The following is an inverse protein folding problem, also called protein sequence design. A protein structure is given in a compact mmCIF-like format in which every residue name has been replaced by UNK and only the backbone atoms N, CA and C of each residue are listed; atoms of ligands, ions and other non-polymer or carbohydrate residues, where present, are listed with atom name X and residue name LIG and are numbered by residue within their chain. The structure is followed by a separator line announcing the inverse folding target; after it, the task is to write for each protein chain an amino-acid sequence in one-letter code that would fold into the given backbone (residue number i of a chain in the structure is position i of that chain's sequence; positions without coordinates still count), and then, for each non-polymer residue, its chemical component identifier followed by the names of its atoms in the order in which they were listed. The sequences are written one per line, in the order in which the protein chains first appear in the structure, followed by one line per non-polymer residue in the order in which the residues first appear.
data_IF_899838374068
#
_entry.id   IF_899838374068
#
_cell.length_a   1.000
_cell.length_b   1.000
_cell.length_c   1.000
_cell.angle_alpha   90.00
_cell.angle_beta   90.00
_cell.angle_gamma   90.00
#
_symmetry.space_group_name_H-M   'P 1'
#
loop_
_entity.id
_entity.type
_entity.pdbx_description
1 polymer ?
#
# COMPACT_ATOMS: atom_id res chain seq x y z
N UNK A 1 2.68 2.68 11.37
CA UNK A 1 2.84 3.69 11.30
C UNK A 1 2.80 3.97 10.14
N UNK A 2 1.96 4.45 9.75
CA UNK A 2 1.88 5.31 8.08
C UNK A 2 1.16 7.28 7.89
N UNK A 3 0.65 7.58 9.06
CA UNK A 3 -0.36 8.54 9.57
C UNK A 3 0.62 9.71 8.84
N UNK A 4 0.37 10.70 7.86
CA UNK A 4 0.99 12.14 7.21
C UNK A 4 0.17 12.91 7.77
N UNK A 5 0.87 14.18 8.02
CA UNK A 5 0.53 16.00 8.06
C UNK A 5 0.22 15.79 6.64
N UNK A 6 -1.13 17.25 6.69
CA UNK A 6 -1.00 17.46 5.20
C UNK A 6 -0.50 18.19 4.39
N UNK A 7 1.21 18.18 5.20
CA UNK A 7 2.60 18.96 4.67
C UNK A 7 3.30 17.57 4.49
N UNK A 8 3.73 16.50 4.94
CA UNK A 8 3.83 15.33 4.53
C UNK A 8 3.12 15.00 3.32
N UNK A 9 1.92 14.93 3.37
CA UNK A 9 1.08 14.34 2.08
C UNK A 9 1.33 15.27 0.92
N UNK A 10 1.56 16.19 0.93
CA UNK A 10 1.33 17.49 -0.08
C UNK A 10 2.57 16.87 -0.34
N UNK A 11 3.48 16.80 0.36
CA UNK A 11 5.23 16.43 -0.53
C UNK A 11 5.02 14.97 -1.22
N UNK A 12 4.74 14.24 -0.55
CA UNK A 12 4.36 13.06 -0.97
C UNK A 12 3.89 12.55 -2.25
N UNK A 13 2.55 13.71 -2.67
CA UNK A 13 2.02 14.04 -3.62
C UNK A 13 2.85 14.52 -4.65
N UNK A 14 3.58 15.17 -4.80
CA UNK A 14 4.31 16.11 -5.38
C UNK A 14 5.50 14.88 -6.01
N UNK A 15 6.14 14.29 -5.06
CA UNK A 15 6.67 12.96 -5.97
C UNK A 15 6.35 12.46 -6.74
N UNK A 16 5.22 11.71 -6.20
CA UNK A 16 3.91 11.04 -7.07
C UNK A 16 3.14 11.25 -8.36
N UNK A 17 2.69 12.85 -8.50
CA UNK A 17 2.75 13.35 -9.55
C UNK A 17 4.14 13.69 -10.77
N UNK A 18 5.31 12.91 -10.03
CA UNK A 18 6.50 13.33 -11.08
C UNK A 18 7.35 12.16 -10.95
N UNK A 19 6.60 10.54 -10.62
CA UNK A 19 6.84 9.38 -10.89
C UNK A 19 7.76 9.11 -12.60
N UNK A 20 6.82 9.53 -13.19
CA UNK A 20 7.02 9.37 -14.75
C UNK A 20 7.38 10.99 -15.36
N UNK A 21 8.50 10.80 -16.44
CA UNK A 21 9.01 12.06 -17.42
C UNK A 21 8.03 12.10 -18.14
N UNK A 22 8.27 13.13 -19.03
CA UNK A 22 7.82 13.76 -20.10
C UNK A 22 7.63 12.88 -21.31
N UNK A 23 8.41 11.66 -21.12
CA UNK A 23 8.44 10.53 -22.05
C UNK A 23 8.28 9.12 -21.51
N UNK A 24 7.26 8.97 -20.83
CA UNK A 24 6.78 8.05 -19.54
C UNK A 24 7.68 7.31 -19.03
N UNK A 25 8.92 7.23 -19.02
CA UNK A 25 10.32 6.43 -18.16
C UNK A 25 10.04 6.99 -16.81
N UNK A 26 9.99 6.26 -15.99
CA UNK A 26 10.89 6.29 -14.38
C UNK A 26 11.64 7.21 -14.28
N UNK A 27 11.01 8.85 -13.53
CA UNK A 27 11.93 9.88 -13.63
C UNK A 27 13.14 9.82 -13.01
N UNK A 28 14.46 10.72 -13.22
CA UNK A 28 15.38 10.33 -12.55
C UNK A 28 14.75 11.13 -10.83
N UNK A 29 13.81 11.73 -10.53
CA UNK A 29 12.94 12.07 -9.12
C UNK A 29 13.28 13.45 -9.22
N UNK A 30 12.49 14.14 -8.33
CA UNK A 30 13.10 15.81 -7.81
C UNK A 30 13.78 15.96 -6.44
N UNK A 31 14.69 17.04 -6.64
CA UNK A 31 15.88 17.67 -5.74
C UNK A 31 15.06 18.56 -4.89
N UNK A 32 15.44 18.76 -3.90
CA UNK A 32 15.11 19.77 -2.86
C UNK A 32 14.33 21.49 -3.17
N UNK A 33 15.34 21.88 -4.51
CA UNK A 33 15.20 22.66 -4.68
C UNK A 33 14.64 22.91 -5.96
N UNK A 34 14.30 22.05 -6.53
CA UNK A 34 13.07 21.82 -7.69
C UNK A 34 11.44 21.52 -6.42
N UNK A 35 11.51 21.34 -5.19
CA UNK A 35 10.59 21.37 -4.39
C UNK A 35 9.38 22.66 -4.66
N UNK A 36 10.78 23.76 -4.39
CA UNK A 36 10.04 25.60 -4.67
C UNK A 36 8.74 25.47 -5.83
N UNK A 37 9.14 24.72 -6.81
CA UNK A 37 8.08 24.85 -8.03
C UNK A 37 6.91 24.32 -7.82
N UNK A 38 6.69 23.74 -6.70
CA UNK A 38 5.57 23.09 -6.09
C UNK A 38 4.90 23.82 -4.71
N UNK A 39 5.71 25.04 -4.58
CA UNK A 39 4.87 25.86 -3.53
C UNK A 39 5.09 24.88 -2.17
N UNK A 40 6.54 24.04 -1.90
CA UNK A 40 7.11 23.52 -0.86
C UNK A 40 8.13 24.31 -0.82
N UNK A 41 8.42 25.31 0.38
CA UNK A 41 9.71 25.73 0.99
C UNK A 41 10.65 24.34 0.93
N UNK A 42 11.98 24.50 0.41
CA UNK A 42 13.07 23.75 -0.20
C UNK A 42 13.28 23.04 1.75
N UNK A 43 13.27 24.76 2.76
CA UNK A 43 13.97 24.46 4.47
C UNK A 43 13.00 23.40 5.06
N UNK A 44 11.40 23.38 4.83
CA UNK A 44 10.23 22.35 4.66
C UNK A 44 10.54 21.08 4.74
N UNK A 45 11.23 21.28 3.56
CA UNK A 45 11.74 19.55 2.89
C UNK A 45 13.02 19.62 3.12
N UNK A 46 13.91 20.38 3.92
CA UNK A 46 14.85 19.86 4.19
C UNK A 46 14.90 19.16 6.27
N UNK A 47 13.53 19.68 6.70
CA UNK A 47 13.53 19.33 7.87
C UNK A 47 12.61 18.24 7.80
N UNK A 48 12.21 17.53 6.59
CA UNK A 48 11.46 16.37 6.81
C UNK A 48 11.68 15.55 5.71
N UNK A 49 12.99 15.56 5.22
CA UNK A 49 14.16 15.04 4.53
C UNK A 49 14.55 13.47 5.38
N UNK A 50 14.85 13.55 6.42
CA UNK A 50 15.20 12.48 7.51
C UNK A 50 13.94 11.58 7.44
N UNK A 51 12.73 11.91 7.89
CA UNK A 51 11.47 11.68 8.25
C UNK A 51 11.11 10.70 6.92
N UNK A 52 11.20 11.14 5.95
CA UNK A 52 10.51 10.41 4.73
C UNK A 52 11.76 9.33 4.14
N UNK A 53 13.15 9.60 4.30
CA UNK A 53 14.06 8.44 4.61
C UNK A 53 14.32 7.45 5.15
N UNK A 54 13.79 7.80 6.78
CA UNK A 54 13.82 6.61 7.77
C UNK A 54 12.89 6.31 7.17
N UNK A 55 11.69 6.12 7.25
CA UNK A 55 9.87 5.71 6.29
C UNK A 55 10.20 5.50 5.67
N UNK A 56 11.22 4.72 5.19
CA UNK A 56 11.52 4.54 3.53
C UNK A 56 10.35 5.08 2.45
N UNK A 57 9.91 6.09 2.41
CA UNK A 57 8.61 7.07 1.31
C UNK A 57 9.40 7.17 0.36
N UNK A 58 10.61 7.86 0.69
CA UNK A 58 11.38 8.72 -0.56
C UNK A 58 12.73 7.80 -0.06
N UNK A 59 13.47 7.52 -1.35
CA UNK A 59 14.61 6.60 -1.98
C UNK A 59 15.63 8.03 -2.70
N UNK A 60 16.90 7.71 -2.12
CA UNK A 60 18.09 8.70 -3.02
C UNK A 60 18.06 7.96 -4.48
N UNK A 61 17.70 8.51 -5.76
CA UNK A 61 17.60 8.03 -6.63
C UNK A 61 18.83 8.87 -7.88
N UNK A 62 19.95 9.45 -7.46
CA UNK A 62 20.91 10.22 -8.28
C UNK A 62 21.63 11.69 -7.43
N UNK A 63 22.99 11.69 -7.89
CA UNK A 63 23.26 13.03 -7.73
C UNK A 63 23.08 13.90 -8.71
N UNK A 64 23.27 15.32 -8.84
CA UNK A 64 23.77 16.10 -9.68
C UNK A 64 25.06 15.81 -10.27
N UNK A 65 25.66 16.40 -11.71
CA UNK A 65 27.27 15.80 -11.99
C UNK A 65 28.43 16.45 -11.20
N UNK A 66 28.22 17.11 -10.07
CA UNK A 66 29.11 18.36 -9.11
C UNK A 66 28.97 17.81 -7.89
N UNK A 67 28.21 16.15 -7.67
CA UNK A 67 28.26 15.90 -6.38
C UNK A 67 28.98 16.36 -5.48
N UNK A 68 29.07 17.58 -4.39
CA UNK A 68 29.60 17.94 -3.04
C UNK A 68 28.80 18.74 -2.40
N UNK A 69 27.46 18.55 -2.78
CA UNK A 69 26.57 19.94 -2.22
C UNK A 69 24.94 18.86 -1.33
N UNK A 70 24.63 19.40 -0.60
CA UNK A 70 23.35 18.41 -0.15
C UNK A 70 22.31 18.83 -0.46
N UNK A 71 22.06 19.70 -1.80
CA UNK A 71 21.19 20.37 -2.67
C UNK A 71 21.30 19.86 -3.95
N UNK A 72 21.93 18.99 -4.11
CA UNK A 72 22.15 17.84 -5.50
C UNK A 72 22.02 16.84 -5.37
N UNK A 73 20.95 16.21 -4.42
CA UNK A 73 20.08 14.92 -4.48
C UNK A 73 18.73 15.26 -4.74
N UNK A 74 18.87 14.32 -5.59
CA UNK A 74 17.16 13.36 -6.60
C UNK A 74 16.82 12.11 -5.41
N UNK A 75 15.25 12.94 -4.92
CA UNK A 75 14.38 11.96 -4.26
C UNK A 75 13.63 11.16 -5.31
N UNK A 76 13.29 9.91 -5.61
CA UNK A 76 12.35 9.26 -5.67
C UNK A 76 10.96 8.61 -4.78
N UNK A 77 10.16 8.80 -5.05
CA UNK A 77 8.73 7.77 -4.27
C UNK A 77 9.10 6.42 -4.69
N UNK A 78 8.90 5.77 -2.79
CA UNK A 78 8.65 4.44 -3.35
C UNK A 78 7.02 3.66 -3.20
N UNK A 79 7.00 2.35 -3.46
CA UNK A 79 5.53 2.06 -2.79
C UNK A 79 5.10 1.79 -1.61
N UNK A 80 6.10 1.99 -0.75
CA UNK A 80 5.79 2.03 0.85
C UNK A 80 5.33 4.16 0.61
N UNK A 81 5.55 4.94 0.60
CA UNK A 81 5.38 6.31 0.38
C UNK A 81 3.66 6.45 0.02
N UNK A 82 3.69 5.53 -1.16
CA UNK A 82 1.98 5.85 -1.79
C UNK A 82 0.97 4.87 -1.05
N UNK A 83 1.66 3.87 -0.10
CA UNK A 83 0.58 3.10 0.74
C UNK A 83 0.49 4.26 1.87
N UNK A 84 1.27 5.00 2.40
CA UNK A 84 1.34 6.01 3.43
C UNK A 84 0.24 7.24 2.63
N UNK A 85 0.26 7.43 1.60
CA UNK A 85 -0.40 8.61 0.96
C UNK A 85 -1.50 7.98 1.03
N UNK A 86 -2.17 6.69 0.40
CA UNK A 86 -3.31 6.11 0.39
C UNK A 86 -3.98 6.24 1.81
N UNK A 87 -3.39 5.72 2.29
CA UNK A 87 -3.77 5.72 4.09
C UNK A 87 -4.69 7.00 4.30
N UNK A 88 -3.66 8.16 4.32
CA UNK A 88 -4.09 9.44 4.55
C UNK A 88 -5.01 9.96 3.74
N UNK A 89 -5.29 9.58 2.66
CA UNK A 89 -6.13 9.92 1.79
C UNK A 89 -7.47 9.30 2.13
N UNK A 90 -7.83 8.00 2.58
CA UNK A 90 -9.38 7.50 2.78
C UNK A 90 -9.88 8.34 4.04
N UNK A 91 -8.99 8.81 4.81
CA UNK A 91 -9.23 9.44 6.25
C UNK A 91 -10.01 11.32 5.56
N UNK A 92 -9.97 11.62 4.30
CA UNK A 92 -10.19 12.98 3.79
C UNK A 92 -11.79 12.70 3.13
N UNK A 93 -12.09 14.11 3.56
CA UNK A 93 -13.56 14.42 2.69
C UNK A 93 -13.59 14.47 1.44
N UNK A 94 -12.70 14.79 1.16
CA UNK A 94 -12.40 15.59 -0.30
C UNK A 94 -10.79 15.06 -0.80
N UNK A 95 -10.81 14.36 -1.20
CA UNK A 95 -9.23 13.70 -1.59
C UNK A 95 -9.03 14.26 -2.66
N UNK A 96 -7.59 14.08 -2.87
CA UNK A 96 -6.81 14.55 -3.98
C UNK A 96 -6.87 13.44 -5.46
N UNK A 97 -6.54 13.61 -6.39
CA UNK A 97 -7.07 12.76 -7.29
C UNK A 97 -5.60 11.80 -7.39
N UNK A 98 -6.23 10.67 -7.65
CA UNK A 98 -5.25 9.11 -7.08
C UNK A 98 -4.32 8.90 -8.66
N UNK A 99 -3.27 8.72 -8.28
CA UNK A 99 -2.28 8.27 -9.37
C UNK A 99 -0.90 6.79 -8.82
N UNK A 100 -1.80 6.02 -8.50
CA UNK A 100 -1.34 4.91 -8.27
C UNK A 100 -0.95 3.59 -9.22
N UNK A 101 -1.66 4.10 -10.81
CA UNK A 101 -1.27 3.33 -11.53
C UNK A 101 -0.39 2.37 -11.89
N UNK A 102 1.08 2.97 -12.21
CA UNK A 102 2.20 2.88 -12.06
C UNK A 102 2.64 2.09 -10.85
N UNK A 103 2.51 1.97 -9.45
CA UNK A 103 2.41 1.67 -8.59
C UNK A 103 2.15 -0.06 -8.27
N UNK A 104 0.55 0.03 -8.79
CA UNK A 104 -0.34 -1.32 -8.84
C UNK A 104 -1.18 -2.10 -9.98
N UNK A 105 0.07 -2.32 -10.79
CA UNK A 105 -0.58 -2.38 -12.31
C UNK A 105 -1.53 -3.59 -12.45
N UNK A 106 -1.16 -4.55 -12.00
CA UNK A 106 -2.50 -5.79 -11.66
C UNK A 106 -3.78 -5.33 -10.55
N UNK A 107 -3.51 -4.55 -9.78
CA UNK A 107 -5.03 -3.81 -9.43
C UNK A 107 -5.69 -3.07 -10.33
N UNK A 108 -5.03 -2.46 -10.91
CA UNK A 108 -5.66 -1.48 -11.95
C UNK A 108 -6.22 -2.02 -13.22
N UNK A 109 -5.32 -2.97 -13.79
CA UNK A 109 -5.99 -3.64 -14.57
C UNK A 109 -7.48 -4.60 -14.43
N UNK A 110 -8.23 -4.08 -13.04
CA UNK A 110 -9.34 -4.69 -12.74
C UNK A 110 -10.02 -3.46 -11.95
N UNK A 111 -10.02 -2.14 -12.05
CA UNK A 111 -10.41 -1.23 -11.23
C UNK A 111 -11.32 -1.08 -11.50
N UNK A 112 -11.91 -1.18 -12.88
CA UNK A 112 -13.46 -0.69 -13.43
C UNK A 112 -14.08 -2.03 -12.97
N UNK A 113 -13.82 -3.01 -13.48
CA UNK A 113 -14.35 -4.43 -12.92
C UNK A 113 -15.00 -4.61 -11.27
N UNK A 114 -13.96 -4.38 -10.62
CA UNK A 114 -13.94 -4.24 -9.35
C UNK A 114 -14.66 -3.26 -8.50
N UNK A 115 -14.98 -2.10 -9.29
CA UNK A 115 -15.46 -1.11 -8.74
C UNK A 115 -17.07 -1.30 -9.21
N UNK A 116 -17.05 -1.86 -10.42
CA UNK A 116 -18.78 -2.22 -10.82
C UNK A 116 -19.18 -3.37 -9.22
N UNK A 117 -18.61 -4.06 -9.29
CA UNK A 117 -18.80 -5.62 -8.49
C UNK A 117 -19.11 -4.76 -6.95
N UNK A 118 -18.24 -4.20 -6.79
CA UNK A 118 -17.95 -3.71 -4.92
C UNK A 118 -18.51 -2.15 -4.69
N UNK A 119 -18.11 -1.42 -5.37
CA UNK A 119 -18.30 0.04 -5.37
C UNK A 119 -17.87 0.41 -3.90
N UNK A 120 -18.43 1.16 -3.60
CA UNK A 120 -18.41 1.52 -2.26
C UNK A 120 -17.44 0.29 -1.27
N UNK A 121 -18.02 -1.24 -1.19
CA UNK A 121 -17.38 -1.71 -0.34
C UNK A 121 -15.86 -2.10 -1.11
N UNK A 122 -15.40 -1.32 -2.55
CA UNK A 122 -14.05 -1.70 -2.49
C UNK A 122 -13.29 -0.40 -1.54
N UNK A 123 -13.63 0.87 -0.99
CA UNK A 123 -12.88 1.51 -0.14
C UNK A 123 -12.78 0.74 1.13
N UNK A 124 -13.85 0.25 1.17
CA UNK A 124 -13.69 -0.60 3.20
C UNK A 124 -12.73 -1.47 2.37
N UNK A 125 -12.94 -2.46 1.52
CA UNK A 125 -11.74 -3.04 1.52
C UNK A 125 -10.22 -2.72 0.89
N UNK A 126 -10.10 -1.78 0.79
CA UNK A 126 -8.46 -0.83 0.94
C UNK A 126 -8.47 -0.53 1.55
N UNK A 127 -9.03 0.09 2.93
CA UNK A 127 -9.08 0.74 4.08
C UNK A 127 -8.54 -0.74 5.06
N UNK A 128 -9.36 -1.85 5.02
CA UNK A 128 -9.08 -3.15 5.78
C UNK A 128 -7.24 -3.76 5.13
N UNK A 129 -7.32 -3.59 3.69
CA UNK A 129 -5.98 -4.01 3.19
C UNK A 129 -4.67 -3.38 3.92
N UNK A 130 -4.74 -2.13 3.73
CA UNK A 130 -3.79 -1.13 4.42
C UNK A 130 -3.68 -1.72 5.72
N UNK A 131 -4.49 -1.72 6.62
CA UNK A 131 -4.18 -1.81 8.02
C UNK A 131 -3.27 -2.96 8.23
N UNK A 132 -3.53 -3.99 7.58
CA UNK A 132 -3.16 -5.01 7.28
C UNK A 132 -1.65 -5.25 6.96
N UNK A 133 -1.18 -4.03 6.30
CA UNK A 133 0.03 -4.31 6.11
C UNK A 133 0.70 -3.12 7.12
N UNK A 134 1.81 -3.68 7.69
CA UNK A 134 2.76 -3.04 8.68
C UNK A 134 4.39 -3.32 8.71
N UNK A 135 5.27 -1.93 8.30
CA UNK A 135 6.42 -1.95 7.94
C UNK A 135 7.47 -1.30 8.96
N UNK A 136 8.55 -1.61 9.15
CA UNK A 136 8.93 -1.24 10.24
C UNK A 136 10.27 -1.50 10.31
N UNK A 137 11.55 -1.27 10.62
CA UNK A 137 12.91 -1.27 10.39
C UNK A 137 13.19 -1.74 12.39
N UNK A 138 14.49 -2.88 11.60
CA UNK A 138 14.93 -3.86 12.64
C UNK A 138 15.21 -3.31 13.77
N UNK A 139 16.37 -2.21 13.61
CA UNK A 139 16.86 -0.93 14.48
C UNK A 139 16.76 0.23 14.50
N UNK A 140 17.12 0.87 15.40
CA UNK A 140 16.67 2.60 15.56
C UNK A 140 18.57 2.90 16.44
N UNK A 141 19.50 3.30 15.64
CA UNK A 141 20.99 3.84 16.22
C UNK A 141 21.12 5.53 16.66
N UNK A 142 20.82 5.88 18.03
CA UNK A 142 21.14 6.92 18.58
C UNK A 142 23.06 7.29 18.51
N UNK A 143 22.92 8.39 17.66
CA UNK A 143 24.12 8.89 17.53
C UNK A 143 24.19 10.44 18.12
N UNK A 144 24.60 10.74 18.86
CA UNK A 144 24.13 11.93 19.67
C UNK A 144 22.75 12.82 19.63
N UNK A 145 22.80 13.50 19.17
CA UNK A 145 20.99 14.05 18.87
C UNK A 145 20.34 13.77 17.49
N UNK A 146 21.33 12.34 16.73
CA UNK A 146 20.50 12.20 15.39
C UNK A 146 20.27 10.46 15.84
N UNK A 147 19.05 10.23 15.53
CA UNK A 147 18.86 9.35 15.05
C UNK A 147 19.05 8.40 13.64
N UNK A 148 19.73 7.78 13.51
CA UNK A 148 20.40 6.59 12.51
C UNK A 148 19.19 5.68 12.42
N UNK A 149 18.60 5.51 11.30
CA UNK A 149 18.05 4.14 11.05
C UNK A 149 18.63 3.14 9.91
N UNK A 150 19.59 2.27 10.96
CA UNK A 150 20.46 1.07 10.41
C UNK A 150 19.95 -0.44 10.66
N UNK A 151 19.48 -1.21 9.59
CA UNK A 151 19.02 -2.03 9.60
C UNK A 151 17.99 -2.66 8.94
N UNK A 152 17.47 -3.60 8.25
CA UNK A 152 16.60 -4.68 7.70
C UNK A 152 15.36 -3.91 7.71
N UNK A 153 14.52 -3.44 6.58
CA UNK A 153 13.01 -3.53 6.74
C UNK A 153 12.01 -4.71 6.85
N UNK A 154 11.68 -4.60 7.93
CA UNK A 154 10.94 -5.67 7.96
C UNK A 154 9.33 -5.13 7.49
N UNK A 155 8.68 -6.23 7.10
CA UNK A 155 7.40 -6.29 6.60
C UNK A 155 6.16 -6.94 7.17
N UNK A 156 5.45 -7.00 7.98
CA UNK A 156 4.64 -7.85 8.63
C UNK A 156 3.15 -7.82 7.92
N UNK A 157 3.32 -8.80 7.34
CA UNK A 157 1.36 -8.77 6.70
C UNK A 157 0.35 -9.64 7.62
N UNK A 158 -0.66 -9.06 8.17
CA UNK A 158 -1.78 -9.48 8.91
C UNK A 158 -2.93 -10.74 8.40
N UNK A 159 -2.65 -11.66 8.34
CA UNK A 159 -3.87 -12.27 7.64
C UNK A 159 -4.98 -13.28 9.13
N UNK A 160 -5.81 -12.73 9.19
CA UNK A 160 -6.89 -12.98 9.73
C UNK A 160 -7.38 -14.29 9.41
N UNK A 161 -7.59 -15.00 10.16
CA UNK A 161 -8.18 -16.55 10.05
C UNK A 161 -9.64 -16.77 11.24
N UNK A 162 -10.31 -17.39 10.76
CA UNK A 162 -11.78 -17.43 11.85
C UNK A 162 -11.62 -17.72 13.05
N UNK A 163 -10.23 -17.87 13.21
CA UNK A 163 -10.03 -18.17 15.01
C UNK A 163 -8.65 -17.24 15.68
N UNK A 164 -8.06 -16.85 14.93
CA UNK A 164 -6.64 -16.08 15.14
C UNK A 164 -6.03 -15.12 14.62
N UNK A 165 -5.63 -14.02 14.15
CA UNK A 165 -5.04 -13.41 13.28
C UNK A 165 -3.33 -13.92 13.07
N UNK A 166 -3.24 -14.11 12.26
CA UNK A 166 -1.71 -14.53 11.78
C UNK A 166 -0.53 -13.30 11.33
N UNK A 167 0.40 -13.08 12.24
CA UNK A 167 1.44 -12.01 11.30
C UNK A 167 2.82 -12.65 10.65
N UNK A 168 2.78 -12.51 9.30
CA UNK A 168 3.96 -12.90 8.31
C UNK A 168 4.87 -11.81 8.15
N UNK A 169 5.98 -12.27 9.20
CA UNK A 169 7.05 -11.35 8.84
C UNK A 169 7.63 -11.58 7.47
N UNK A 170 8.43 -10.51 6.77
CA UNK A 170 9.87 -10.56 5.79
C UNK A 170 10.80 -9.59 6.05
N UNK A 171 12.04 -10.60 6.32
CA UNK A 171 12.62 -9.20 6.48
C UNK A 171 13.78 -9.44 5.11
N UNK A 172 13.53 -7.59 4.28
CA UNK A 172 14.60 -7.29 3.68
C UNK A 172 16.03 -7.06 4.18
N UNK A 173 17.03 -7.34 3.61
CA UNK A 173 18.44 -7.17 3.76
C UNK A 173 18.54 -5.39 3.67
N UNK A 174 19.12 -4.96 4.75
CA UNK A 174 19.48 -3.73 5.13
C UNK A 174 19.70 -2.53 3.64
N UNK A 175 18.79 -1.64 3.60
CA UNK A 175 18.24 -0.85 2.37
C UNK A 175 19.66 -0.33 2.24
N UNK A 176 20.34 -0.47 1.21
CA UNK A 176 21.48 0.21 0.84
C UNK A 176 21.44 1.72 0.56
N UNK A 177 22.14 2.54 1.34
CA UNK A 177 21.85 3.63 1.15
C UNK A 177 23.49 3.89 0.69
N UNK A 178 22.92 4.74 -0.42
CA UNK A 178 24.18 5.13 -1.14
C UNK A 178 25.59 5.83 -0.47
N UNK A 179 26.55 5.19 -0.36
CA UNK A 179 27.39 6.19 0.54
C UNK A 179 28.38 7.05 -0.40
N UNK A 180 28.02 8.18 -0.13
CA UNK A 180 28.23 9.71 -1.10
C UNK A 180 29.51 9.16 -1.19
N UNK A 181 29.71 8.83 -2.60
CA UNK A 181 30.79 8.53 -3.21
C UNK A 181 31.99 9.58 -2.94
N UNK A 182 33.12 9.36 -2.11
CA UNK A 182 33.98 10.27 -2.19
C UNK A 182 34.65 10.81 -3.65
N UNK A 183 34.77 10.07 -4.72
CA UNK A 183 34.87 9.97 -5.77
C UNK A 183 34.02 11.06 -6.79
N UNK A 184 34.41 11.64 -7.69
CA UNK A 184 33.77 12.28 -8.79
C UNK A 184 33.13 11.63 -10.20
N UNK A 185 32.82 10.52 -9.48
CA UNK A 185 31.97 9.50 -10.36
C UNK A 185 30.29 9.60 -10.06
N UNK A 186 29.57 10.16 -11.03
CA UNK A 186 28.15 10.61 -10.68
C UNK A 186 27.16 9.41 -11.09
N UNK A 187 27.76 8.36 -10.62
CA UNK A 187 26.93 6.72 -10.80
C UNK A 187 26.60 5.65 -9.86
N UNK A 188 25.03 5.80 -9.84
CA UNK A 188 24.53 4.63 -8.39
C UNK A 188 25.06 3.33 -9.41
N UNK A 189 25.42 2.35 -8.69
CA UNK A 189 25.29 1.05 -9.34
C UNK A 189 23.89 0.78 -9.73
N UNK A 190 24.54 -0.17 -10.77
CA UNK A 190 23.15 -0.66 -11.12
C UNK A 190 22.70 -2.02 -10.31
N UNK A 191 23.23 -2.34 -9.91
CA UNK A 191 22.63 -3.27 -8.62
C UNK A 191 21.92 -2.54 -7.51
N UNK A 192 22.88 -1.24 -7.40
CA UNK A 192 21.90 -0.62 -5.65
C UNK A 192 20.34 -0.12 -6.98
N UNK A 193 19.89 -0.25 -7.71
CA UNK A 193 18.81 0.20 -8.28
C UNK A 193 17.70 -1.01 -8.70
N UNK A 194 18.41 -2.00 -9.01
CA UNK A 194 18.08 -2.97 -8.73
C UNK A 194 17.43 -3.82 -7.71
N UNK A 195 18.11 -3.96 -6.36
CA UNK A 195 17.99 -3.93 -5.03
C UNK A 195 16.56 -3.62 -4.47
N UNK A 196 16.72 -2.06 -4.86
CA UNK A 196 15.42 -1.61 -4.13
C UNK A 196 14.20 -1.60 -4.99
N UNK A 197 14.19 -1.40 -6.16
CA UNK A 197 13.30 -2.14 -7.01
C UNK A 197 12.74 -3.21 -6.35
N UNK A 198 13.72 -4.39 -6.52
CA UNK A 198 13.12 -5.55 -5.46
C UNK A 198 11.74 -5.52 -4.16
N UNK A 199 12.34 -4.65 -3.47
CA UNK A 199 11.46 -4.55 -2.53
C UNK A 199 10.14 -3.49 -3.07
N UNK A 200 10.59 -2.62 -3.88
CA UNK A 200 9.07 -2.15 -4.04
C UNK A 200 8.09 -3.23 -4.67
N UNK A 201 8.79 -4.23 -5.44
CA UNK A 201 7.83 -4.83 -6.29
C UNK A 201 7.46 -6.37 -5.29
N UNK A 202 8.20 -6.49 -4.25
CA UNK A 202 7.85 -7.24 -3.70
C UNK A 202 6.56 -6.78 -2.66
N UNK A 203 6.21 -5.38 -2.27
CA UNK A 203 5.45 -5.23 -1.70
C UNK A 203 4.35 -4.73 -2.18
N UNK A 204 4.60 -4.50 -3.33
CA UNK A 204 3.36 -4.32 -4.63
C UNK A 204 2.78 -5.48 -5.09
N UNK A 205 3.38 -6.61 -4.81
CA UNK A 205 2.90 -8.38 -5.07
C UNK A 205 1.64 -8.37 -3.57
N UNK A 206 2.38 -8.01 -2.45
CA UNK A 206 2.06 -8.55 -1.35
C UNK A 206 0.62 -7.37 -0.78
N UNK A 207 0.81 -6.34 -1.44
CA UNK A 207 -0.60 -5.56 -1.77
C UNK A 207 -1.84 -6.18 -2.12
N UNK A 208 -1.04 -6.38 -3.57
CA UNK A 208 -2.00 -7.43 -4.54
C UNK A 208 -2.55 -8.54 -4.08
N UNK A 209 -2.00 -9.39 -3.58
CA UNK A 209 -2.36 -10.72 -2.82
C UNK A 209 -3.79 -9.77 -1.87
N UNK A 210 -2.76 -9.49 -0.71
CA UNK A 210 -4.47 -9.00 0.18
C UNK A 210 -5.26 -8.35 -0.32
N UNK A 211 -5.29 -7.80 -0.78
CA UNK A 211 -6.54 -7.21 -1.47
C UNK A 211 -7.64 -8.03 -1.84
N UNK A 212 -7.23 -8.92 -3.36
CA UNK A 212 -7.68 -9.92 -3.72
C UNK A 212 -8.55 -11.08 -2.62
N UNK A 213 -7.08 -11.36 -1.78
CA UNK A 213 -7.85 -12.24 -0.68
C UNK A 213 -8.77 -11.77 -0.11
N UNK A 214 -8.82 -10.23 0.47
CA UNK A 214 -9.75 -9.61 1.36
C UNK A 214 -10.82 -9.47 0.74
N UNK A 215 -10.91 -8.93 -0.78
CA UNK A 215 -12.31 -8.88 -1.61
C UNK A 215 -12.71 -10.59 -1.41
N UNK A 216 -12.36 -11.91 -1.99
CA UNK A 216 -12.41 -12.96 -1.80
C UNK A 216 -13.41 -13.51 -0.07
N UNK A 217 -12.52 -13.05 0.87
CA UNK A 217 -12.69 -13.27 2.33
C UNK A 217 -14.03 -12.48 2.66
N UNK A 218 -14.37 -11.58 1.88
CA UNK A 218 -15.52 -10.73 2.99
C UNK A 218 -16.53 -11.54 2.11
N UNK A 219 -16.81 -12.21 0.75
CA UNK A 219 -18.12 -12.71 0.27
C UNK A 219 -18.54 -14.24 0.60
N UNK A 220 -17.43 -14.71 1.27
CA UNK A 220 -17.13 -15.94 1.95
C UNK A 220 -16.84 -16.12 3.78
N UNK A 221 -16.84 -15.09 3.94
CA UNK A 221 -16.77 -14.89 5.96
C UNK A 221 -18.21 -14.30 6.10
N UNK A 222 -18.81 -15.24 6.73
CA UNK A 222 -20.13 -14.68 7.82
C UNK A 222 -19.77 -13.05 8.52
N UNK A 223 -18.49 -14.07 9.40
CA UNK A 223 -17.89 -12.18 9.86
C UNK A 223 -17.48 -11.31 9.22
N UNK A 224 -17.33 -11.27 8.15
CA UNK A 224 -16.40 -10.31 7.71
C UNK A 224 -17.91 -9.95 6.74
N UNK A 225 -18.63 -10.39 6.23
CA UNK A 225 -19.69 -9.98 5.99
C UNK A 225 -20.59 -9.16 6.51
N UNK A 226 -21.10 -9.42 7.96
CA UNK A 226 -21.42 -9.00 9.13
C UNK A 226 -20.41 -7.38 8.98
N UNK A 227 -19.77 -7.78 9.23
CA UNK A 227 -18.75 -6.30 10.07
C UNK A 227 -18.86 -5.15 8.52
N UNK A 228 -19.03 -5.77 7.05
CA UNK A 228 -19.03 -4.64 6.29
C UNK A 228 -20.38 -4.38 5.86
N UNK A 229 -21.45 -5.21 6.71
CA UNK A 229 -22.70 -4.59 6.18
C UNK A 229 -23.10 -3.73 7.96
N UNK A 230 -22.27 -3.87 9.23
CA UNK A 230 -22.58 -3.12 10.33
C UNK A 230 -22.12 -1.28 9.61
N UNK A 231 -20.75 -1.88 9.38
CA UNK A 231 -20.54 -0.60 8.84
C UNK A 231 -21.42 0.71 7.97
N UNK A 232 -21.90 0.09 6.72
CA UNK A 232 -22.57 0.11 5.87
C UNK A 232 -23.86 1.20 7.04
N UNK A 233 -24.85 0.15 7.70
CA UNK A 233 -25.71 0.93 8.34
C UNK A 233 -25.32 1.56 9.28
N UNK A 234 -24.10 1.81 10.16
CA UNK A 234 -23.68 2.67 10.71
C UNK A 234 -22.76 3.78 10.82
N UNK A 235 -22.61 4.05 9.94
CA UNK A 235 -21.89 5.13 9.01
C UNK A 235 -21.53 6.39 10.13
N UNK A 236 -20.33 6.10 10.60
CA UNK A 236 -20.38 7.47 12.06
C UNK A 236 -20.72 8.88 11.88
N UNK A 237 -20.19 9.26 10.12
CA UNK A 237 -20.44 9.97 9.89
C UNK A 237 -22.11 10.88 9.13
N UNK A 238 -22.56 9.74 8.86
CA UNK A 238 -24.25 9.83 8.58
C UNK A 238 -24.76 10.49 10.15
N UNK A 239 -24.62 11.58 10.67
CA UNK A 239 -25.71 11.68 11.62
C UNK A 239 -26.98 11.44 11.44
N UNK A 240 -27.15 10.12 12.79
CA UNK A 240 -28.48 9.52 12.67
C UNK A 240 -29.51 10.06 12.30
N UNK A 241 -29.99 10.10 11.10
CA UNK A 241 -31.23 10.82 10.22
C UNK A 241 -32.46 10.67 11.77
N UNK A 242 -32.91 11.94 12.35
CA UNK A 242 -33.58 11.79 12.77
C UNK A 242 -35.50 11.39 12.41
N UNK A 243 -34.92 10.22 11.36
CA UNK A 243 -35.60 9.16 10.84
C UNK A 243 -35.56 7.73 11.34
N UNK A 244 -34.96 7.23 12.35
CA UNK A 244 -34.84 5.95 12.70
C UNK A 244 -36.00 5.61 13.23
N UNK A 245 -37.13 5.66 12.69
CA UNK A 245 -39.20 5.20 12.72
C UNK A 245 -38.92 4.90 11.47
N UNK A 246 -38.55 4.13 10.03
CA UNK A 246 -38.75 3.40 9.47
C UNK A 246 -38.70 1.77 9.44
N UNK A 247 -39.85 1.12 9.53
CA UNK A 247 -39.81 -0.31 8.80
C UNK A 247 -38.88 -1.19 8.82
N UNK A 248 -38.80 -2.29 9.77
CA UNK A 248 -37.79 -3.65 8.96
C UNK A 248 -37.76 -3.97 7.60
N UNK A 249 -38.44 -3.83 6.87
CA UNK A 249 -38.75 -3.91 5.66
C UNK A 249 -37.40 -3.68 4.63
N UNK A 250 -37.62 -2.12 5.22
CA UNK A 250 -36.19 -1.27 4.61
C UNK A 250 -34.87 -1.98 4.78
N UNK A 251 -34.92 -1.73 5.53
CA UNK A 251 -33.23 -2.54 6.56
C UNK A 251 -33.25 -3.74 5.90
N UNK A 252 -34.16 -4.51 5.68
CA UNK A 252 -33.78 -6.22 5.24
C UNK A 252 -33.74 -5.71 3.63
N UNK A 253 -34.10 -5.25 2.97
CA UNK A 253 -34.08 -4.87 1.42
C UNK A 253 -32.19 -4.33 1.24
N UNK A 254 -31.70 -3.99 1.95
CA UNK A 254 -30.65 -3.08 2.16
C UNK A 254 -29.27 -4.10 2.17
N UNK A 255 -30.12 -5.01 3.14
CA UNK A 255 -29.04 -6.32 3.65
C UNK A 255 -28.95 -7.16 2.53
N UNK A 256 -29.95 -7.31 1.78
CA UNK A 256 -29.96 -8.35 0.87
C UNK A 256 -29.62 -8.17 -0.43
N UNK A 257 -29.65 -7.09 -0.89
CA UNK A 257 -28.66 -6.11 -2.40
C UNK A 257 -27.41 -6.27 -1.53
N UNK A 258 -26.91 -6.04 -0.30
CA UNK A 258 -25.43 -6.59 -0.21
C UNK A 258 -24.86 -7.60 -0.01
N UNK A 259 -25.77 -8.33 0.35
CA UNK A 259 -25.03 -9.39 0.49
C UNK A 259 -24.76 -10.49 -1.26
N UNK A 260 -25.88 -10.18 -1.84
CA UNK A 260 -25.96 -10.38 -3.28
C UNK A 260 -24.87 -9.93 -3.93
N UNK A 261 -24.45 -8.48 -4.10
CA UNK A 261 -23.24 -7.90 -4.40
C UNK A 261 -21.99 -8.55 -3.76
N UNK A 262 -21.89 -8.65 -2.71
CA UNK A 262 -21.16 -9.53 -1.96
C UNK A 262 -20.56 -10.55 -3.32
N UNK A 263 -21.73 -11.68 -2.99
CA UNK A 263 -21.88 -13.18 -3.50
C UNK A 263 -21.68 -13.14 -5.08
N UNK A 264 -22.38 -12.17 -5.85
CA UNK A 264 -21.72 -11.85 -7.19
C UNK A 264 -20.01 -11.21 -7.25
N UNK A 265 -19.71 -9.79 -6.32
CA UNK A 265 -18.61 -10.11 -6.51
C UNK A 265 -17.55 -11.03 -6.15
N UNK A 266 -17.78 -12.02 -5.30
CA UNK A 266 -16.88 -13.05 -5.00
C UNK A 266 -16.65 -14.43 -5.84
N UNK A 267 -17.99 -15.05 -6.91
CA UNK A 267 -17.87 -15.47 -8.18
C UNK A 267 -16.75 -14.31 -9.44
N UNK A 268 -17.37 -12.91 -9.19
CA UNK A 268 -16.07 -12.17 -10.40
C UNK A 268 -14.59 -12.54 -10.24
N UNK A 269 -14.44 -11.82 -8.79
CA UNK A 269 -12.52 -12.24 -8.40
C UNK A 269 -12.58 -13.75 -8.29
N UNK A 270 -13.06 -14.75 -8.27
CA UNK A 270 -12.68 -15.72 -8.58
C UNK A 270 -12.21 -16.02 -9.88
N UNK A 271 -13.11 -15.80 -10.90
CA UNK A 271 -13.09 -15.92 -12.57
C UNK A 271 -11.87 -14.81 -12.71
N UNK A 272 -11.30 -13.76 -12.23
CA UNK A 272 -10.38 -12.45 -12.39
C UNK A 272 -8.83 -13.85 -12.16
N UNK A 273 -9.16 -14.02 -11.15
CA UNK A 273 -7.52 -14.74 -10.41
C UNK A 273 -7.66 -15.98 -11.40
N UNK A 274 -8.37 -17.03 -11.64
CA UNK A 274 -7.88 -18.36 -12.66
C UNK A 274 -7.85 -17.70 -14.17
N UNK A 275 -8.41 -16.95 -14.59
CA UNK A 275 -8.32 -16.44 -16.04
C UNK A 275 -7.10 -15.42 -16.17
N UNK A 276 -5.94 -15.12 -15.66
CA UNK A 276 -5.23 -14.54 -15.05
C UNK A 276 -4.01 -14.85 -14.32
N UNK A 277 -3.32 -15.79 -15.32
CA UNK A 277 -1.79 -16.35 -14.78
C UNK A 277 -1.03 -15.70 -13.99
N UNK A 278 -0.70 -14.59 -14.17
CA UNK A 278 0.47 -13.50 -13.59
C UNK A 278 -0.62 -13.86 -11.90
N UNK A 279 -1.82 -13.27 -11.76
CA UNK A 279 -2.58 -13.01 -10.81
C UNK A 279 -2.67 -14.46 -9.96
N UNK A 280 -3.45 -15.42 -10.71
CA UNK A 280 -3.36 -16.94 -10.34
C UNK A 280 -2.15 -17.85 -9.52
N UNK A 281 -1.02 -17.62 -10.31
CA UNK A 281 0.39 -17.78 -9.64
C UNK A 281 0.58 -16.66 -8.15
N UNK A 282 0.78 -15.68 -8.46
CA UNK A 282 0.68 -15.02 -7.01
C UNK A 282 -0.28 -15.18 -5.75
N UNK A 283 -1.35 -15.82 -5.99
CA UNK A 283 -2.25 -16.02 -5.01
C UNK A 283 -1.90 -17.49 -4.62
N UNK A 284 -1.67 -18.20 -5.61
CA UNK A 284 -1.26 -19.56 -5.03
C UNK A 284 0.28 -19.89 -4.66
N UNK A 285 1.19 -18.98 -4.78
CA UNK A 285 2.69 -19.04 -3.89
C UNK A 285 2.21 -18.62 -2.42
N UNK A 286 1.34 -17.57 -2.28
CA UNK A 286 0.98 -16.59 -1.72
C UNK A 286 0.02 -17.65 0.12
N UNK A 287 -1.12 -18.32 -1.14
CA UNK A 287 -1.52 -19.23 0.07
C UNK A 287 -0.37 -20.44 0.20
N UNK A 288 -0.05 -20.96 -0.69
CA UNK A 288 1.33 -22.01 -0.11
C UNK A 288 2.28 -21.67 0.68
N UNK A 289 2.94 -20.57 0.79
CA UNK A 289 3.39 -19.90 1.90
C UNK A 289 3.01 -19.58 3.13
N UNK A 290 1.22 -19.12 3.04
CA UNK A 290 0.99 -18.71 4.20
C UNK A 290 0.64 -20.45 4.80
N UNK A 291 -0.10 -21.66 4.03
CA UNK A 291 -0.42 -22.87 4.29
C UNK A 291 0.99 -23.19 4.99
N UNK A 292 1.99 -23.49 4.08
CA UNK A 292 3.06 -23.90 4.75
C UNK A 292 3.33 -24.09 6.04
N UNK A 293 3.58 -22.13 6.43
CA UNK A 293 3.65 -21.91 7.87
C UNK A 293 2.59 -22.34 8.81
N UNK A 294 1.18 -22.07 8.54
CA UNK A 294 0.27 -22.89 8.91
C UNK A 294 0.39 -24.16 9.10
N UNK A 295 0.46 -25.11 8.32
CA UNK A 295 0.33 -25.89 8.34
C UNK A 295 0.65 -27.13 9.98
N UNK A 296 0.59 -26.76 10.45
CA UNK A 296 0.44 -26.97 11.76
C UNK A 296 -0.97 -27.27 12.83
N UNK A 297 -1.92 -26.20 11.77
CA UNK A 297 -3.03 -25.99 11.71
C UNK A 297 -4.05 -25.88 10.63
N UNK A 298 -5.28 -26.51 10.60
CA UNK A 298 -5.68 -26.62 9.28
C UNK A 298 -6.80 -25.37 8.32
N UNK A 299 -6.56 -24.46 8.53
CA UNK A 299 -7.89 -23.67 8.13
C UNK A 299 -6.99 -23.08 6.57
N UNK A 300 -6.07 -22.44 5.72
CA UNK A 300 -5.99 -22.34 5.13
C UNK A 300 -6.12 -22.97 3.78
N UNK A 301 -6.13 -24.34 4.19
CA UNK A 301 -6.10 -25.22 2.92
C UNK A 301 -7.29 -25.28 2.18
N UNK A 302 -8.63 -25.07 3.17
CA UNK A 302 -10.07 -24.81 2.27
C UNK A 302 -10.17 -23.49 1.20
N UNK A 303 -9.38 -22.77 1.08
CA UNK A 303 -8.59 -21.68 0.15
C UNK A 303 -8.28 -22.08 -1.13
N UNK A 304 -7.09 -22.91 -0.36
CA UNK A 304 -6.08 -23.46 -1.65
C UNK A 304 -6.70 -24.78 -2.48
N UNK A 305 -7.68 -25.50 -2.05
CA UNK A 305 -8.63 -26.54 -2.45
C UNK A 305 -9.62 -25.77 -3.24
N UNK A 306 -9.79 -24.19 -3.14
CA UNK A 306 -10.85 -23.79 -4.39
C UNK A 306 -10.32 -23.24 -5.04
N UNK A 307 -8.88 -23.23 -5.50
CA UNK A 307 -8.10 -22.48 -6.10
C UNK A 307 -7.62 -23.65 -7.32
N UNK A 308 -7.04 -25.07 -7.13
CA UNK A 308 -7.24 -26.39 -7.36
C UNK A 308 -8.35 -26.33 -8.17
#
# INVERSE_FOLDING_TARGET
MLDLTIMQAKIIYTFMIHYKDESGNTSKGISKNEMQKYGIDKNTFRTLEDYFLKNYFLRLSGFNRSGLRPDDKYFQITVLGILAFMKWQLGMKNPPPFLHRDFFPLLFKYEDELGKHYGEILDYVLEITLERIDVQFEAELKLGKKILFDGNLIEGIKIPTEMMDITIFRNYDELIMPKIPISNKPRMSETFKNYNQKIDDNITERFTFLLFFNLLHIGISNRAATNCVMRFLYEPDKKPSKQAKTSSEKDNQVLDEIFTRLLEGTKKVFSIINNDEELHSLMKSSLLEITNMLANRKSIQAIYDKLN
#
